data_IF_162852574331
#
_entry.id   IF_162852574331
#
_cell.length_a   1.000
_cell.length_b   1.000
_cell.length_c   1.000
_cell.angle_alpha   90.00
_cell.angle_beta   90.00
_cell.angle_gamma   90.00
#
_symmetry.space_group_name_H-M   'P 1'
#
loop_
_entity.id
_entity.type
_entity.pdbx_description
1 polymer ?
#
# COMPACT_ATOMS: atom_id res chain seq x y z
N UNK A 1 29.98 9.78 -19.29
CA UNK A 1 28.57 10.83 -18.54
C UNK A 1 27.56 9.85 -18.69
N UNK A 2 26.67 10.54 -17.60
CA UNK A 2 25.62 10.02 -17.18
C UNK A 2 24.45 10.73 -18.14
N UNK A 3 23.67 10.12 -18.91
CA UNK A 3 22.67 10.42 -19.55
C UNK A 3 21.86 11.29 -18.76
N UNK A 4 21.27 12.92 -18.95
CA UNK A 4 19.93 12.88 -18.68
C UNK A 4 18.90 11.91 -18.49
N UNK A 5 17.95 12.03 -17.51
CA UNK A 5 17.02 11.26 -17.11
C UNK A 5 15.92 11.44 -18.64
N UNK A 6 15.77 12.69 -19.09
CA UNK A 6 14.96 12.89 -20.65
C UNK A 6 15.47 12.45 -22.12
N UNK A 7 17.04 11.86 -21.92
CA UNK A 7 17.62 11.06 -22.81
C UNK A 7 17.28 9.42 -22.88
N UNK A 8 16.96 9.55 -21.57
CA UNK A 8 16.09 7.66 -21.63
C UNK A 8 15.42 6.88 -21.91
N UNK A 9 14.77 6.11 -22.86
CA UNK A 9 13.84 5.11 -22.97
C UNK A 9 12.83 5.12 -22.12
N UNK A 10 11.49 4.86 -22.83
CA UNK A 10 10.67 4.71 -21.63
C UNK A 10 11.12 3.28 -21.06
N UNK A 11 11.83 2.32 -21.00
CA UNK A 11 11.83 0.89 -21.16
C UNK A 11 13.24 1.31 -19.93
N UNK A 12 13.71 2.20 -20.23
CA UNK A 12 15.46 2.92 -19.32
C UNK A 12 14.77 3.14 -18.27
N UNK A 13 13.69 4.23 -18.53
CA UNK A 13 13.26 4.83 -17.06
C UNK A 13 12.72 4.20 -16.16
N UNK A 14 11.68 3.10 -16.86
CA UNK A 14 11.01 2.24 -16.15
C UNK A 14 11.88 1.07 -15.49
N UNK A 15 12.40 0.41 -15.99
CA UNK A 15 13.26 -0.30 -15.45
C UNK A 15 14.20 0.33 -14.07
N UNK A 16 14.68 1.73 -14.25
CA UNK A 16 15.35 2.26 -13.18
C UNK A 16 14.74 2.46 -12.27
N UNK A 17 12.97 2.59 -12.40
CA UNK A 17 11.87 2.87 -11.02
C UNK A 17 11.70 1.75 -10.67
N UNK A 18 11.92 0.26 -11.18
CA UNK A 18 11.75 -1.21 -10.66
C UNK A 18 12.32 -1.17 -9.88
N UNK A 19 13.92 -0.92 -10.38
CA UNK A 19 15.10 -1.34 -9.23
C UNK A 19 15.17 -0.80 -8.15
N UNK A 20 14.84 0.66 -7.62
CA UNK A 20 14.33 0.80 -6.68
C UNK A 20 13.03 0.06 -5.97
N UNK A 21 12.00 0.01 -6.33
CA UNK A 21 11.02 -0.80 -5.40
C UNK A 21 10.31 -1.17 -6.50
N UNK A 22 9.15 -2.08 -6.17
CA UNK A 22 7.54 -2.89 -6.95
C UNK A 22 7.14 -1.07 -7.35
N UNK A 23 6.74 -1.36 -8.50
CA UNK A 23 5.93 -0.53 -9.11
C UNK A 23 4.22 -1.39 -9.96
N UNK A 24 3.30 -0.62 -9.87
CA UNK A 24 2.14 -1.13 -10.47
C UNK A 24 2.43 -0.88 -12.17
N UNK A 25 1.77 -1.08 -13.37
CA UNK A 25 1.99 -1.48 -14.34
C UNK A 25 1.21 0.43 -14.79
N UNK A 26 -0.09 0.63 -13.90
CA UNK A 26 -0.42 2.15 -14.20
C UNK A 26 0.42 2.98 -13.64
N UNK A 27 0.99 2.66 -12.21
CA UNK A 27 1.74 3.69 -11.91
C UNK A 27 3.05 4.18 -12.71
N UNK A 28 3.58 3.44 -13.24
CA UNK A 28 4.55 3.46 -14.35
C UNK A 28 4.44 3.99 -15.30
N UNK A 29 2.83 4.02 -15.88
CA UNK A 29 2.78 4.44 -17.10
C UNK A 29 2.10 5.96 -16.99
N UNK A 30 1.30 6.23 -15.55
CA UNK A 30 1.57 7.88 -15.25
C UNK A 30 2.57 8.20 -15.06
N UNK A 31 3.89 7.83 -14.41
CA UNK A 31 5.16 8.64 -14.37
C UNK A 31 5.53 8.77 -15.74
N UNK A 32 5.85 7.79 -16.74
CA UNK A 32 6.29 8.27 -17.84
C UNK A 32 5.17 9.06 -18.45
N UNK A 33 4.14 9.08 -18.77
CA UNK A 33 3.14 10.02 -19.48
C UNK A 33 3.81 11.33 -18.75
N UNK A 34 4.16 11.60 -17.16
CA UNK A 34 4.86 12.95 -16.89
C UNK A 34 5.90 13.61 -17.23
N UNK A 35 6.72 12.46 -17.82
CA UNK A 35 8.22 12.60 -18.30
C UNK A 35 8.07 13.11 -19.79
N UNK A 36 6.98 12.87 -20.31
CA UNK A 36 6.90 13.19 -21.50
C UNK A 36 6.86 11.94 -22.89
N UNK A 37 6.92 11.06 -22.55
CA UNK A 37 7.05 10.13 -23.10
C UNK A 37 5.80 9.41 -23.81
N UNK A 38 5.74 9.21 -25.64
CA UNK A 38 4.45 8.87 -26.02
C UNK A 38 4.08 7.30 -25.38
N UNK A 39 2.72 7.57 -25.65
CA UNK A 39 1.67 6.19 -25.42
C UNK A 39 2.18 4.81 -25.98
N UNK A 40 2.98 4.99 -27.05
CA UNK A 40 3.03 3.76 -28.21
C UNK A 40 4.39 2.96 -27.38
N UNK A 41 5.06 4.09 -27.01
CA UNK A 41 6.66 3.52 -26.51
C UNK A 41 6.34 3.02 -24.89
N UNK A 42 5.03 3.68 -24.45
CA UNK A 42 5.14 3.25 -22.91
C UNK A 42 4.33 1.90 -22.92
N UNK A 43 3.81 1.89 -23.77
CA UNK A 43 3.05 0.27 -23.55
C UNK A 43 3.67 -0.75 -24.33
N UNK A 44 4.71 -0.61 -25.60
CA UNK A 44 5.97 -1.39 -25.41
C UNK A 44 6.58 -1.82 -24.38
N UNK A 45 7.36 -0.83 -23.98
CA UNK A 45 8.25 -0.86 -22.93
C UNK A 45 7.45 -1.56 -21.88
N UNK A 46 6.29 -1.01 -21.04
CA UNK A 46 5.85 -2.37 -19.96
C UNK A 46 5.36 -3.59 -20.69
N UNK A 47 5.18 -3.82 -21.72
CA UNK A 47 4.65 -4.97 -22.20
C UNK A 47 6.01 -5.81 -21.74
N UNK A 48 7.34 -5.21 -22.57
CA UNK A 48 8.08 -6.15 -22.39
C UNK A 48 8.76 -6.25 -20.96
N UNK A 49 8.84 -4.93 -19.82
CA UNK A 49 9.03 -5.54 -18.70
C UNK A 49 8.39 -6.51 -17.64
N UNK A 50 6.72 -6.76 -18.26
CA UNK A 50 5.89 -7.81 -18.10
C UNK A 50 6.44 -9.09 -18.43
N UNK A 51 6.99 -9.35 -19.57
CA UNK A 51 7.49 -11.11 -20.25
C UNK A 51 8.92 -10.56 -19.37
N UNK A 52 9.40 -10.22 -19.18
CA UNK A 52 10.89 -10.19 -18.10
C UNK A 52 10.38 -10.74 -17.13
N UNK A 53 9.56 -10.16 -16.50
CA UNK A 53 9.02 -10.69 -15.06
C UNK A 53 9.59 -9.00 -14.29
N UNK A 54 10.15 -8.31 -14.71
CA UNK A 54 10.74 -7.08 -13.82
C UNK A 54 9.53 -6.18 -13.46
N UNK A 55 7.96 -6.09 -14.15
CA UNK A 55 6.71 -5.42 -13.89
C UNK A 55 5.98 -6.84 -13.50
N UNK A 56 5.16 -6.75 -11.72
CA UNK A 56 4.53 -7.38 -12.18
C UNK A 56 3.20 -7.06 -11.01
N UNK A 57 2.19 -7.09 -11.36
CA UNK A 57 1.35 -5.97 -10.61
C UNK A 57 0.83 -6.81 -9.28
N UNK A 58 0.87 -8.18 -9.40
CA UNK A 58 1.03 -8.70 -8.67
C UNK A 58 1.87 -8.90 -6.86
N UNK A 59 2.66 -9.01 -7.70
CA UNK A 59 4.41 -8.70 -6.82
C UNK A 59 4.22 -7.30 -6.31
N UNK A 60 3.97 -6.51 -7.00
CA UNK A 60 3.38 -5.12 -6.35
C UNK A 60 2.39 -4.98 -5.74
N UNK A 61 1.26 -6.01 -5.77
CA UNK A 61 0.21 -5.89 -4.68
C UNK A 61 0.23 -6.19 -3.08
N UNK A 62 1.24 -7.54 -3.39
CA UNK A 62 1.91 -7.91 -2.21
C UNK A 62 2.93 -7.11 -1.00
N UNK A 63 3.94 -6.56 -2.28
CA UNK A 63 5.38 -5.25 -1.66
C UNK A 63 4.11 -4.14 -0.88
N UNK A 64 3.28 -3.59 -1.35
CA UNK A 64 2.63 -2.63 -1.05
C UNK A 64 1.98 -2.83 0.46
N UNK A 65 1.10 -3.52 0.44
CA UNK A 65 -0.16 -4.45 1.63
C UNK A 65 1.13 -4.70 2.51
N UNK A 66 2.03 -5.24 1.98
CA UNK A 66 3.17 -5.41 3.23
C UNK A 66 3.72 -4.43 4.17
N UNK A 67 3.96 -3.40 3.08
CA UNK A 67 4.92 -1.83 3.76
C UNK A 67 3.24 -1.40 4.28
N UNK A 68 2.21 -0.92 4.53
CA UNK A 68 1.48 -0.72 4.53
C UNK A 68 1.06 -1.25 6.27
N UNK A 69 0.95 -2.48 6.32
CA UNK A 69 0.68 -3.29 7.24
C UNK A 69 1.66 -2.98 8.38
N UNK A 70 2.92 -3.13 7.56
CA UNK A 70 4.17 -2.62 8.76
C UNK A 70 4.31 -1.06 9.51
N UNK A 71 3.52 -0.02 8.63
CA UNK A 71 3.18 1.23 8.82
C UNK A 71 2.12 1.19 9.71
N UNK A 72 1.37 -0.02 10.26
CA UNK A 72 0.06 -0.22 11.08
C UNK A 72 -0.85 0.71 10.74
N UNK A 73 -1.04 0.32 8.95
CA UNK A 73 -2.69 0.59 8.54
C UNK A 73 -3.55 -0.71 8.50
N UNK A 74 -4.68 -0.54 8.41
CA UNK A 74 -5.61 -1.57 8.31
C UNK A 74 -6.21 -2.40 7.12
N UNK A 75 -6.79 -3.47 6.85
CA UNK A 75 -7.14 -4.02 5.42
C UNK A 75 -7.93 -3.40 4.49
N UNK A 76 -8.73 -2.27 5.32
CA UNK A 76 -9.87 -1.36 3.96
C UNK A 76 -8.76 -0.50 3.93
N UNK A 77 -7.94 0.69 4.14
CA UNK A 77 -6.85 1.38 3.77
C UNK A 77 -5.69 0.36 2.53
N UNK A 78 -5.51 -0.47 2.92
CA UNK A 78 -4.77 -0.83 2.21
C UNK A 78 -5.52 -1.30 1.03
N UNK A 79 -6.69 -2.22 0.78
CA UNK A 79 -7.45 -2.19 0.08
C UNK A 79 -8.20 -1.19 -1.28
N UNK A 80 -8.46 -0.02 -0.71
CA UNK A 80 -8.45 1.41 -1.45
C UNK A 80 -7.31 1.65 -2.04
N UNK A 81 -6.16 1.91 -1.55
CA UNK A 81 -4.88 2.21 -1.82
C UNK A 81 -4.66 1.30 -3.32
N UNK A 82 -4.71 -0.17 -3.44
CA UNK A 82 -4.47 -1.03 -4.06
C UNK A 82 -5.62 -0.98 -4.98
N UNK A 83 -7.06 -0.80 -4.95
CA UNK A 83 -7.72 -0.25 -6.07
C UNK A 83 -7.58 0.61 -7.11
N UNK A 84 -6.59 2.05 -6.37
CA UNK A 84 -6.57 3.41 -6.85
C UNK A 84 -5.85 2.66 -8.22
N UNK A 85 -4.55 1.50 -7.95
CA UNK A 85 -3.49 1.24 -8.52
C UNK A 85 -4.19 0.24 -10.18
N UNK A 86 -5.50 0.20 -10.49
CA UNK A 86 -6.08 -0.46 -11.59
C UNK A 86 -5.93 -2.07 -11.16
N UNK A 87 -5.70 -2.62 -10.11
CA UNK A 87 -5.48 -3.69 -9.88
C UNK A 87 -7.04 -4.84 -9.88
N UNK A 88 -6.73 -5.92 -10.66
CA UNK A 88 -8.02 -6.81 -10.26
C UNK A 88 -8.28 -6.96 -8.97
N UNK A 89 -9.35 -7.19 -8.42
CA UNK A 89 -10.28 -7.82 -7.24
C UNK A 89 -9.19 -8.55 -6.64
N UNK A 90 -9.20 -9.58 -7.75
CA UNK A 90 -8.80 -11.28 -7.15
C UNK A 90 -6.98 -10.90 -6.53
N UNK A 91 -6.38 -10.37 -7.55
CA UNK A 91 -4.83 -9.73 -7.15
C UNK A 91 -4.29 -9.11 -5.15
N UNK A 92 -5.81 -8.10 -5.24
CA UNK A 92 -6.25 -7.33 -3.95
C UNK A 92 -6.39 -8.75 -2.89
N UNK A 93 -7.57 -9.13 -3.15
CA UNK A 93 -7.57 -9.94 -2.08
C UNK A 93 -6.19 -11.28 -1.76
N UNK A 94 -6.05 -11.81 -2.64
CA UNK A 94 -4.57 -12.56 -2.37
C UNK A 94 -3.48 -11.57 -1.91
N UNK A 95 -3.15 -10.68 -2.12
CA UNK A 95 -2.15 -9.71 -1.09
C UNK A 95 -2.34 -10.05 0.22
N UNK A 96 -3.90 -9.24 0.66
CA UNK A 96 -4.10 -8.96 1.56
C UNK A 96 -4.19 -10.31 2.73
N UNK A 97 -4.81 -11.13 2.09
CA UNK A 97 -4.97 -12.69 2.62
C UNK A 97 -3.43 -13.15 2.63
N UNK A 98 -2.61 -12.92 1.55
CA UNK A 98 -1.03 -13.78 1.78
C UNK A 98 -0.60 -12.47 3.41
N UNK A 99 -0.77 -11.69 3.49
CA UNK A 99 -0.14 -11.11 4.89
C UNK A 99 -0.31 -12.04 6.18
N UNK A 100 -1.20 -12.49 6.32
CA UNK A 100 -1.26 -13.74 7.18
C UNK A 100 -1.98 -12.71 8.56
N UNK A 101 -1.97 -11.85 8.45
CA UNK A 101 -2.29 -10.57 9.56
C UNK A 101 -3.25 -10.93 10.50
N UNK A 102 -3.25 -11.08 12.29
CA UNK A 102 -4.13 -10.69 12.79
C UNK A 102 -4.18 -9.05 13.27
N UNK A 103 -5.33 -8.64 12.53
CA UNK A 103 -5.89 -7.11 12.15
C UNK A 103 -5.97 -6.84 13.82
N UNK A 104 -6.86 -7.55 14.58
CA UNK A 104 -6.77 -7.09 15.94
C UNK A 104 -5.94 -7.34 16.87
N UNK A 105 -5.10 -7.93 16.59
CA UNK A 105 -4.11 -8.06 17.66
C UNK A 105 -3.44 -6.90 17.03
N UNK A 106 -2.84 -6.55 16.11
CA UNK A 106 -2.16 -5.13 15.12
C UNK A 106 -2.84 -3.51 15.56
N UNK A 107 -4.47 -3.70 16.06
CA UNK A 107 -4.89 -2.72 16.40
C UNK A 107 -4.80 -2.27 17.53
N UNK A 108 -4.85 -3.88 18.64
CA UNK A 108 -4.88 -3.32 19.87
C UNK A 108 -3.04 -3.07 20.50
N UNK A 109 -2.36 -3.49 19.94
CA UNK A 109 -0.93 -2.98 19.18
C UNK A 109 -1.27 -1.47 19.64
N UNK A 110 -1.41 -0.87 18.31
CA UNK A 110 -1.38 0.76 17.92
C UNK A 110 -2.06 1.48 19.34
N UNK A 111 -3.05 1.17 19.90
CA UNK A 111 -4.01 1.64 20.82
C UNK A 111 -2.81 1.25 21.67
N UNK A 112 -2.41 0.68 22.78
CA UNK A 112 -1.58 0.16 23.68
C UNK A 112 -0.08 1.04 23.98
N UNK A 113 0.57 1.32 22.46
CA UNK A 113 1.40 2.16 21.94
C UNK A 113 0.99 3.55 22.66
N UNK A 114 -0.27 4.24 22.16
CA UNK A 114 -0.64 5.69 21.81
C UNK A 114 -1.37 5.97 22.75
N UNK A 115 -2.36 4.84 22.79
CA UNK A 115 -3.67 5.69 23.70
C UNK A 115 -3.77 5.17 25.11
N UNK A 116 -3.52 4.22 25.41
CA UNK A 116 -3.54 3.31 26.49
C UNK A 116 -3.03 4.08 28.10
N UNK A 117 -2.34 5.09 27.91
CA UNK A 117 -2.16 5.66 29.49
C UNK A 117 -3.77 6.82 29.19
N UNK A 118 -3.53 7.47 28.60
CA UNK A 118 -4.40 8.24 28.34
C UNK A 118 -5.87 7.89 28.32
N UNK A 119 -6.23 6.70 28.20
CA UNK A 119 -7.53 5.90 28.03
C UNK A 119 -7.60 5.95 29.63
N UNK A 120 -6.85 5.19 30.17
CA UNK A 120 -6.57 5.40 31.80
C UNK A 120 -7.17 6.75 32.72
N UNK A 121 -6.71 7.81 31.84
CA UNK A 121 -6.34 9.20 32.65
C UNK A 121 -8.14 10.23 32.36
N UNK A 122 -8.56 9.63 31.26
CA UNK A 122 -9.42 10.32 30.35
C UNK A 122 -10.58 9.68 29.07
N UNK A 123 -11.48 9.17 29.78
CA UNK A 123 -11.99 7.98 29.16
C UNK A 123 -12.91 8.57 27.92
N UNK A 124 -12.40 10.06 27.53
CA UNK A 124 -12.84 10.73 25.89
C UNK A 124 -11.59 10.47 25.07
N UNK A 125 -11.01 9.80 25.34
CA UNK A 125 -9.15 9.32 24.63
C UNK A 125 -9.81 7.54 24.19
N UNK A 126 -10.95 6.77 24.58
CA UNK A 126 -11.55 5.72 23.97
C UNK A 126 -11.99 6.26 22.73
N UNK A 127 -12.57 7.16 22.32
CA UNK A 127 -13.37 7.75 21.18
C UNK A 127 -11.77 8.35 20.31
N UNK A 128 -11.35 8.70 20.64
CA UNK A 128 -10.25 9.35 19.62
C UNK A 128 -9.22 8.21 19.54
N UNK A 129 -9.24 7.02 20.08
CA UNK A 129 -8.60 5.75 19.52
C UNK A 129 -9.57 5.12 18.60
N UNK A 130 -10.63 5.11 18.58
CA UNK A 130 -11.77 4.06 17.95
C UNK A 130 -11.74 4.81 16.48
N UNK A 131 -11.41 6.41 16.41
CA UNK A 131 -11.68 7.36 15.10
C UNK A 131 -9.99 7.45 14.72
N UNK A 132 -9.02 7.04 15.12
CA UNK A 132 -8.04 7.51 14.80
C UNK A 132 -8.11 5.61 14.07
N UNK A 133 -8.63 4.38 14.90
CA UNK A 133 -8.09 3.51 13.84
C UNK A 133 -8.85 3.00 12.75
N UNK A 134 -10.35 3.94 12.67
CA UNK A 134 -11.05 3.85 11.46
C UNK A 134 -10.09 4.64 10.54
N UNK A 135 -9.55 5.43 10.61
CA UNK A 135 -8.65 6.58 9.56
C UNK A 135 -7.73 5.31 9.49
N UNK A 136 -7.45 4.62 9.92
CA UNK A 136 -5.58 3.90 9.77
C UNK A 136 -6.44 2.68 8.93
N UNK A 137 -7.92 2.46 8.74
CA UNK A 137 -7.90 1.39 7.89
C UNK A 137 -8.67 0.21 8.59
N UNK A 138 -9.12 -0.03 9.78
CA UNK A 138 -9.80 -1.02 10.33
C UNK A 138 -10.93 -0.98 10.38
N UNK A 139 -12.26 -1.86 10.38
CA UNK A 139 -13.01 -1.58 10.39
C UNK A 139 -13.76 -1.71 12.31
N UNK A 140 -15.46 -1.69 12.13
CA UNK A 140 -15.40 -0.91 13.11
C UNK A 140 -15.46 -1.77 14.19
N UNK A 141 -16.18 -2.99 13.75
CA UNK A 141 -16.10 -4.36 15.12
C UNK A 141 -14.73 -4.29 15.81
N UNK A 142 -13.34 -4.37 14.83
CA UNK A 142 -12.29 -4.06 15.13
C UNK A 142 -11.63 -3.29 15.47
N UNK A 143 -11.86 -2.06 15.48
CA UNK A 143 -11.66 -0.66 16.15
C UNK A 143 -12.42 -1.01 17.46
N UNK A 144 -13.74 -1.09 17.64
CA UNK A 144 -14.31 -1.21 19.02
C UNK A 144 -13.66 -2.21 19.76
N UNK A 145 -13.31 -3.49 19.37
CA UNK A 145 -13.11 -4.36 20.00
C UNK A 145 -11.54 -3.70 20.95
N UNK A 146 -10.44 -3.56 19.69
CA UNK A 146 -9.20 -3.21 19.96
C UNK A 146 -8.91 -2.10 21.40
N UNK A 147 -10.06 -1.00 21.64
CA UNK A 147 -9.87 -0.14 22.81
C UNK A 147 -10.71 -0.49 23.68
N UNK A 148 -11.19 -1.77 24.14
CA UNK A 148 -11.71 -2.54 25.31
C UNK A 148 -10.08 -2.78 25.86
N UNK A 149 -10.83 -2.27 27.47
CA UNK A 149 -9.68 -2.10 28.25
C UNK A 149 -9.96 -4.01 28.69
N UNK A 150 -8.55 -4.77 28.52
CA UNK A 150 -8.86 -5.76 29.08
C UNK A 150 -8.76 -5.78 30.64
N UNK A 151 -9.72 -6.20 31.69
CA UNK A 151 -9.24 -6.56 33.34
C UNK A 151 -8.43 -7.82 33.26
#
# INVERSE_FOLDING_TARGET
>A
MRKKSSDLTAYQQALGLLVRREHSRRELKQKLKVRGKELEEIDVALDNLSRQDFQNDERFAYALARSRQSAGYGPQRIRAELYQHSLESEYIDQAISALNCDWLELAQDLVARRYLRKMKQDPNQTQKAVAFLLRRGFDQKTAFTAVKVRE
#
